data_IF_046770026488
#
_entry.id   IF_046770026488
#
_cell.length_a   1.000
_cell.length_b   1.000
_cell.length_c   1.000
_cell.angle_alpha   90.00
_cell.angle_beta   90.00
_cell.angle_gamma   90.00
#
_symmetry.space_group_name_H-M   'P 1'
#
loop_
_entity.id
_entity.type
_entity.pdbx_description
1 polymer ?
#
# COMPACT_ATOMS: atom_id res chain seq x y z
N UNK A 1 6.25 -1.92 38.04
CA UNK A 1 5.30 -1.99 39.74
C UNK A 1 4.54 -3.60 39.61
N UNK A 2 5.14 -4.49 40.67
CA UNK A 2 4.02 -5.46 40.51
C UNK A 2 3.04 -5.16 41.85
N UNK A 3 1.46 -5.45 41.24
CA UNK A 3 0.91 -5.33 42.97
C UNK A 3 1.14 -6.23 43.50
N UNK A 4 0.77 -5.51 45.02
CA UNK A 4 1.27 -5.72 46.29
C UNK A 4 0.89 -7.01 47.10
N UNK A 5 -0.90 -7.31 46.13
CA UNK A 5 -1.44 -8.50 46.71
C UNK A 5 -1.07 -9.71 46.34
N UNK A 6 -1.21 -11.12 47.30
CA UNK A 6 -1.00 -11.93 46.18
C UNK A 6 -2.16 -12.62 45.17
N UNK A 7 -1.29 -13.29 43.94
CA UNK A 7 -2.26 -13.41 42.66
C UNK A 7 -3.59 -13.87 43.17
N UNK A 8 -3.59 -15.20 43.55
CA UNK A 8 -4.71 -15.25 44.02
C UNK A 8 -6.34 -14.61 44.55
N UNK A 9 -5.68 -13.42 45.17
CA UNK A 9 -6.86 -12.42 45.79
C UNK A 9 -6.83 -11.02 44.77
N UNK A 10 -6.43 -11.23 43.16
CA UNK A 10 -5.98 -10.51 42.11
C UNK A 10 -7.42 -10.58 41.12
N UNK A 11 -8.64 -10.20 40.68
CA UNK A 11 -8.92 -10.38 39.62
C UNK A 11 -8.26 -11.32 38.85
N UNK A 12 -9.17 -12.61 37.67
CA UNK A 12 -8.05 -12.94 37.33
C UNK A 12 -6.57 -13.35 37.66
N UNK A 13 -6.25 -13.87 38.52
CA UNK A 13 -5.47 -13.91 39.50
C UNK A 13 -3.73 -13.06 39.01
N UNK A 14 -3.88 -12.04 38.87
CA UNK A 14 -3.25 -10.61 38.18
C UNK A 14 -2.98 -10.96 36.97
N UNK A 15 -2.26 -9.55 36.68
CA UNK A 15 -1.47 -9.48 35.30
C UNK A 15 -0.49 -10.01 35.26
N UNK A 16 0.36 -11.47 34.33
CA UNK A 16 2.00 -11.69 34.17
C UNK A 16 2.49 -10.38 33.18
N UNK A 17 2.90 -9.40 33.56
CA UNK A 17 4.21 -8.56 32.35
C UNK A 17 5.03 -8.76 31.63
N UNK A 18 5.25 -9.55 30.45
CA UNK A 18 6.71 -9.98 30.13
C UNK A 18 7.53 -8.99 28.99
N UNK A 19 8.71 -8.78 28.88
CA UNK A 19 9.26 -8.05 27.64
C UNK A 19 8.30 -8.53 26.86
N UNK A 20 8.54 -10.06 26.25
CA UNK A 20 7.84 -10.75 25.10
C UNK A 20 7.02 -9.68 24.13
N UNK A 21 5.69 -9.35 24.65
CA UNK A 21 5.20 -8.27 24.10
C UNK A 21 5.19 -7.34 23.58
N UNK A 22 6.24 -7.03 24.24
CA UNK A 22 6.93 -5.69 23.03
C UNK A 22 7.92 -5.66 22.52
N UNK A 23 8.50 -6.71 22.06
CA UNK A 23 9.20 -7.60 21.03
C UNK A 23 8.48 -8.07 19.59
N UNK A 24 9.07 -7.13 18.48
CA UNK A 24 8.61 -7.77 17.15
C UNK A 24 8.44 -9.01 16.69
N UNK A 25 8.70 -9.92 17.45
CA UNK A 25 8.95 -11.41 18.08
C UNK A 25 8.50 -12.06 17.98
N UNK A 26 7.12 -11.43 18.89
CA UNK A 26 6.29 -12.20 19.24
C UNK A 26 4.69 -11.81 17.81
N UNK A 27 5.15 -10.95 16.76
CA UNK A 27 4.24 -11.07 15.94
C UNK A 27 4.43 -11.58 14.54
N UNK A 28 6.37 -12.02 14.62
CA UNK A 28 6.48 -13.01 14.25
C UNK A 28 5.90 -14.67 13.46
N UNK A 29 5.32 -14.88 14.26
CA UNK A 29 4.47 -15.97 15.10
C UNK A 29 3.87 -16.21 13.60
N UNK A 30 2.93 -15.13 13.50
CA UNK A 30 2.19 -15.30 12.09
C UNK A 30 2.68 -14.43 11.16
N UNK A 31 2.93 -13.50 11.10
CA UNK A 31 3.07 -12.60 9.68
C UNK A 31 4.84 -12.90 9.25
N UNK A 32 5.23 -13.88 9.85
CA UNK A 32 6.25 -14.90 8.89
C UNK A 32 6.01 -16.39 8.93
N UNK A 33 6.29 -16.13 7.42
CA UNK A 33 6.01 -18.34 7.39
C UNK A 33 6.91 -18.70 7.64
N UNK A 34 7.64 -19.42 8.04
CA UNK A 34 8.38 -20.55 8.52
C UNK A 34 9.26 -21.28 7.12
N UNK A 35 10.27 -21.92 7.05
CA UNK A 35 10.80 -22.69 6.32
C UNK A 35 10.25 -23.19 4.94
N UNK A 36 9.10 -24.34 5.83
CA UNK A 36 8.27 -25.10 5.16
C UNK A 36 7.26 -23.82 4.74
N UNK A 37 7.06 -23.01 4.88
CA UNK A 37 5.75 -22.15 4.49
C UNK A 37 5.76 -21.76 3.29
N UNK A 38 4.50 -21.86 2.50
CA UNK A 38 4.44 -21.60 0.78
C UNK A 38 5.06 -20.13 0.04
N UNK A 39 5.57 -20.17 -0.53
CA UNK A 39 6.82 -19.50 -0.91
C UNK A 39 6.65 -19.00 -2.56
N UNK A 40 7.28 -18.26 -3.23
CA UNK A 40 7.70 -18.27 -4.62
C UNK A 40 9.10 -17.40 -5.10
N UNK A 41 9.70 -17.98 -5.74
CA UNK A 41 11.01 -17.70 -5.85
C UNK A 41 11.32 -17.56 -5.09
N UNK A 42 11.91 -18.54 -3.87
CA UNK A 42 12.79 -18.75 -2.65
C UNK A 42 12.04 -17.50 -1.64
N UNK A 43 11.21 -16.74 -1.87
CA UNK A 43 10.02 -15.93 -1.15
C UNK A 43 9.05 -16.20 -0.45
N UNK A 44 8.92 -16.58 1.11
CA UNK A 44 7.68 -16.69 1.43
C UNK A 44 6.34 -15.76 1.19
N UNK A 45 5.45 -15.99 1.68
CA UNK A 45 4.27 -15.36 1.09
C UNK A 45 3.72 -14.36 1.70
N UNK A 46 4.00 -14.60 3.28
CA UNK A 46 4.26 -13.49 4.77
C UNK A 46 5.65 -14.14 4.86
N UNK A 47 6.66 -12.46 4.61
CA UNK A 47 7.90 -12.58 4.97
C UNK A 47 8.12 -11.41 5.75
N UNK A 48 7.40 -10.75 6.29
CA UNK A 48 7.22 -9.42 6.75
C UNK A 48 8.43 -8.93 8.35
N UNK A 49 8.05 -9.92 8.85
CA UNK A 49 9.44 -10.13 9.92
C UNK A 49 10.87 -10.27 9.52
N UNK A 50 11.17 -11.29 8.70
CA UNK A 50 12.40 -11.61 7.89
C UNK A 50 12.58 -9.51 7.05
N UNK A 51 11.88 -8.82 6.40
CA UNK A 51 12.10 -7.79 5.55
C UNK A 51 12.11 -6.70 6.75
N UNK A 52 11.18 -6.69 7.75
CA UNK A 52 11.63 -5.90 9.05
C UNK A 52 12.87 -6.00 10.00
N UNK A 53 13.39 -7.20 9.97
CA UNK A 53 14.32 -7.31 10.87
C UNK A 53 15.32 -6.96 10.08
N UNK A 54 15.82 -6.88 8.65
CA UNK A 54 17.13 -6.72 7.58
C UNK A 54 16.62 -4.83 7.19
N UNK A 55 15.99 -4.17 8.39
CA UNK A 55 16.16 -2.68 7.76
C UNK A 55 16.35 -1.98 8.76
N UNK A 56 16.73 -0.60 8.50
CA UNK A 56 17.29 0.40 9.58
C UNK A 56 16.62 0.58 10.68
N UNK A 57 14.92 -0.15 10.79
CA UNK A 57 13.93 0.12 11.54
C UNK A 57 14.50 -0.78 13.18
N UNK A 58 14.69 -1.78 12.53
CA UNK A 58 15.19 -3.02 13.51
C UNK A 58 16.44 -3.09 14.42
N UNK A 59 17.40 -2.20 13.08
CA UNK A 59 18.81 -2.16 13.60
C UNK A 59 18.76 -0.70 14.61
N UNK A 60 17.60 0.15 14.42
CA UNK A 60 17.16 1.33 15.27
C UNK A 60 15.93 1.01 16.69
N UNK A 61 16.04 -0.22 16.37
CA UNK A 61 15.25 -0.92 18.11
C UNK A 61 14.02 -0.46 17.82
N UNK A 62 13.53 0.31 16.41
CA UNK A 62 11.86 0.13 16.56
C UNK A 62 11.02 -0.77 16.12
N UNK A 63 10.34 -1.47 16.86
CA UNK A 63 9.52 -2.53 16.93
C UNK A 63 8.07 -2.48 16.34
N UNK A 64 7.45 -3.42 15.93
CA UNK A 64 5.95 -3.84 15.08
C UNK A 64 4.84 -2.77 15.87
N UNK A 65 5.04 -2.91 17.43
CA UNK A 65 4.61 -2.24 18.53
C UNK A 65 4.07 -0.70 18.25
N UNK A 66 5.21 -0.35 18.21
CA UNK A 66 5.80 1.32 18.48
C UNK A 66 5.04 2.18 17.20
N UNK A 67 4.91 1.43 16.07
CA UNK A 67 3.80 2.04 14.73
C UNK A 67 2.59 1.65 15.12
N UNK A 68 2.09 0.12 15.09
CA UNK A 68 0.84 -0.39 14.94
C UNK A 68 0.11 -0.71 16.34
N UNK A 69 0.97 -0.35 17.28
CA UNK A 69 0.18 -0.23 18.70
C UNK A 69 0.43 0.91 19.43
N UNK A 70 0.87 2.01 18.99
CA UNK A 70 1.28 2.97 19.85
C UNK A 70 0.31 3.61 20.97
N UNK A 71 0.90 3.68 22.13
CA UNK A 71 0.69 3.93 23.32
C UNK A 71 0.04 2.58 23.96
N UNK A 72 0.37 1.83 23.37
CA UNK A 72 -0.16 0.22 23.94
C UNK A 72 -1.24 0.00 23.22
N UNK A 73 -1.83 0.80 22.66
CA UNK A 73 -3.82 0.59 21.85
C UNK A 73 -3.17 -0.31 21.19
N UNK A 74 -4.33 -1.26 20.93
CA UNK A 74 -4.83 -2.32 19.90
C UNK A 74 -5.10 -1.93 18.83
N UNK A 75 -4.64 -1.34 18.12
CA UNK A 75 -5.37 0.02 16.81
C UNK A 75 -4.93 -1.06 15.65
N UNK A 76 -3.60 -1.63 15.26
CA UNK A 76 -3.35 -2.42 14.65
C UNK A 76 -3.45 -2.17 13.11
N UNK A 77 -3.24 -0.34 13.09
CA UNK A 77 -3.84 0.27 12.06
C UNK A 77 -2.38 -0.57 10.88
N UNK A 78 -3.32 -0.58 9.19
CA UNK A 78 -2.39 -0.94 8.45
C UNK A 78 -2.48 -0.61 6.96
N UNK A 79 -2.79 -1.37 6.13
CA UNK A 79 -3.10 -0.73 4.80
C UNK A 79 -4.12 -0.66 4.27
N UNK A 80 -5.59 -0.95 5.72
CA UNK A 80 -7.13 0.06 4.87
C UNK A 80 -7.01 1.20 5.77
N UNK A 81 -6.03 1.82 6.47
CA UNK A 81 -5.61 2.81 7.33
C UNK A 81 -5.14 4.26 6.29
N UNK A 82 -5.93 5.12 5.98
CA UNK A 82 -5.29 6.04 4.70
C UNK A 82 -4.19 6.71 5.70
N UNK A 83 -4.13 7.48 6.69
CA UNK A 83 -3.36 7.98 7.90
C UNK A 83 -2.51 7.19 7.96
N UNK A 84 -2.32 6.06 8.39
CA UNK A 84 -0.67 5.24 8.71
C UNK A 84 -0.14 4.86 7.22
N UNK A 85 -0.92 4.75 6.21
CA UNK A 85 -0.46 4.68 4.94
C UNK A 85 0.52 5.74 4.59
N UNK A 86 -0.58 7.11 4.38
CA UNK A 86 0.13 8.36 4.26
C UNK A 86 1.68 8.85 5.13
N UNK A 87 1.81 8.36 6.20
CA UNK A 87 2.56 8.61 7.22
C UNK A 87 3.46 7.88 6.96
N UNK A 88 3.90 6.40 6.81
CA UNK A 88 4.84 5.91 6.41
C UNK A 88 5.27 5.77 4.76
N UNK A 89 4.60 7.09 4.12
CA UNK A 89 5.58 7.20 3.07
C UNK A 89 5.74 9.07 2.71
N UNK A 90 7.16 8.90 2.21
CA UNK A 90 7.27 9.97 1.90
C UNK A 90 6.84 10.26 0.44
N UNK A 91 6.06 11.32 -0.09
CA UNK A 91 5.23 11.61 -1.86
C UNK A 91 5.91 13.02 -2.31
N UNK A 92 6.40 12.73 -3.44
CA UNK A 92 6.98 14.46 -4.17
C UNK A 92 6.64 14.34 -5.38
N UNK A 93 6.01 15.66 -5.91
CA UNK A 93 5.73 15.68 -6.96
C UNK A 93 6.15 17.00 -7.59
N UNK A 94 7.20 16.59 -8.57
CA UNK A 94 8.52 17.69 -9.03
C UNK A 94 7.55 17.79 -10.53
N UNK A 95 7.35 19.11 -10.83
CA UNK A 95 7.01 19.63 -11.96
C UNK A 95 8.01 20.55 -12.36
N UNK A 96 9.10 20.71 -12.19
CA UNK A 96 10.32 21.47 -12.32
C UNK A 96 10.77 20.71 -13.58
N UNK A 97 10.34 20.96 -14.99
CA UNK A 97 11.01 20.68 -15.94
C UNK A 97 11.88 19.21 -17.25
N UNK A 98 11.30 19.11 -17.65
CA UNK A 98 11.44 19.84 -19.47
C UNK A 98 9.89 20.12 -19.23
N UNK A 99 10.10 21.57 -19.72
CA UNK A 99 8.75 22.45 -19.91
C UNK A 99 8.43 21.71 -21.30
N UNK A 100 6.87 21.31 -21.53
CA UNK A 100 6.18 21.39 -22.82
C UNK A 100 5.29 21.96 -23.58
N UNK A 101 5.41 22.75 -24.11
CA UNK A 101 4.86 23.93 -24.71
C UNK A 101 3.52 23.55 -24.97
N UNK A 102 2.48 23.99 -24.16
CA UNK A 102 0.66 23.86 -24.23
C UNK A 102 1.24 22.06 -23.63
N UNK A 103 1.60 21.84 -22.59
CA UNK A 103 1.61 20.43 -22.24
C UNK A 103 2.21 20.96 -20.50
N UNK A 104 2.36 19.10 -20.23
CA UNK A 104 2.30 19.50 -19.07
C UNK A 104 3.76 18.09 -18.49
N UNK A 105 5.02 18.50 -17.54
CA UNK A 105 5.86 17.56 -17.66
C UNK A 105 6.16 17.20 -15.76
N UNK A 106 5.66 15.98 -15.39
CA UNK A 106 6.16 16.28 -13.51
C UNK A 106 6.60 15.20 -13.52
N UNK A 107 7.11 14.78 -12.45
CA UNK A 107 7.67 13.12 -12.00
C UNK A 107 7.16 12.48 -10.30
N UNK A 108 6.53 12.07 -10.16
CA UNK A 108 5.67 11.59 -9.08
C UNK A 108 6.83 10.63 -8.75
N UNK A 109 6.82 10.74 -7.24
CA UNK A 109 8.23 9.86 -6.56
C UNK A 109 7.54 9.33 -5.39
N UNK A 110 7.26 7.85 -4.81
CA UNK A 110 7.00 7.47 -3.65
C UNK A 110 8.02 6.63 -3.09
N UNK A 111 8.19 7.23 -2.15
CA UNK A 111 9.84 6.62 -1.20
C UNK A 111 8.96 6.03 0.09
N UNK A 112 9.40 4.43 0.47
CA UNK A 112 8.87 4.26 1.33
C UNK A 112 10.11 4.18 2.59
N UNK A 113 9.76 5.82 3.21
CA UNK A 113 10.33 6.40 4.58
C UNK A 113 9.95 6.21 5.56
N UNK A 114 8.78 5.70 5.78
CA UNK A 114 8.10 5.43 7.41
C UNK A 114 7.87 3.93 7.76
N UNK A 115 8.01 2.62 6.26
CA UNK A 115 7.86 1.04 6.69
C UNK A 115 8.93 0.68 6.94
N UNK A 116 8.92 -0.34 8.43
CA UNK A 116 10.16 -1.05 8.47
C UNK A 116 10.43 -2.53 7.57
N UNK A 117 8.86 -2.37 6.83
CA UNK A 117 9.23 -3.60 5.77
C UNK A 117 8.81 -3.10 4.56
N UNK A 118 8.70 -3.85 3.22
CA UNK A 118 8.51 -3.74 2.45
C UNK A 118 6.96 -3.37 2.16
N UNK A 119 7.08 -2.01 0.99
CA UNK A 119 5.55 -1.36 1.16
C UNK A 119 4.84 -1.77 -0.14
N UNK A 120 3.63 -2.05 -0.70
CA UNK A 120 3.57 -2.82 0.71
C UNK A 120 3.82 -4.63 0.69
N UNK A 121 3.66 -5.10 2.06
CA UNK A 121 4.82 -6.32 2.06
C UNK A 121 3.73 -7.76 1.44
N UNK A 122 2.58 -7.94 1.80
CA UNK A 122 1.83 -8.97 0.99
C UNK A 122 1.60 -9.07 -0.25
N UNK A 123 0.92 -10.24 -1.25
CA UNK A 123 0.76 -9.85 -2.31
C UNK A 123 -0.84 -9.72 -2.05
N UNK A 124 -1.63 -9.23 -1.55
CA UNK A 124 -3.07 -8.74 -1.02
C UNK A 124 -2.96 -7.11 -1.91
N UNK A 125 -2.26 -6.64 -1.04
CA UNK A 125 -2.45 -4.93 -1.78
C UNK A 125 -1.68 -4.49 -2.83
N UNK A 126 -2.23 -3.81 -3.65
CA UNK A 126 -1.16 -2.65 -4.51
C UNK A 126 -1.64 -1.23 -4.72
N UNK A 127 -0.61 -1.00 -4.79
CA UNK A 127 -0.40 0.86 -5.03
C UNK A 127 -0.40 1.15 -6.39
N UNK A 128 -0.74 2.43 -6.81
CA UNK A 128 -0.68 2.74 -8.04
C UNK A 128 -0.42 4.19 -8.01
N UNK A 129 0.60 4.36 -8.72
CA UNK A 129 1.06 5.92 -9.01
C UNK A 129 0.34 5.97 -10.06
N UNK A 130 -0.41 6.95 -10.50
CA UNK A 130 -0.91 7.42 -11.59
C UNK A 130 -1.33 8.71 -11.59
N UNK A 131 -1.15 9.06 -13.66
CA UNK A 131 -1.36 10.55 -14.21
C UNK A 131 -2.38 9.97 -15.26
N UNK A 132 -3.26 11.00 -15.26
CA UNK A 132 -4.69 10.93 -16.30
C UNK A 132 -4.70 12.44 -16.63
N UNK A 133 -4.69 12.72 -18.30
CA UNK A 133 -5.29 14.42 -18.47
C UNK A 133 -6.63 14.08 -18.14
N UNK A 134 -7.24 15.53 -17.49
CA UNK A 134 -8.22 16.07 -17.13
C UNK A 134 -8.83 17.31 -17.74
N UNK A 135 -10.17 17.67 -18.15
CA UNK A 135 -10.91 17.94 -18.69
C UNK A 135 -11.42 19.56 -17.88
N UNK A 136 -11.77 20.48 -18.10
CA UNK A 136 -12.43 21.94 -17.12
C UNK A 136 -12.99 21.37 -16.23
N UNK A 137 -13.71 20.79 -15.92
CA UNK A 137 -14.85 20.12 -15.09
C UNK A 137 -13.86 18.79 -14.28
N UNK A 138 -12.96 18.46 -14.26
CA UNK A 138 -12.16 17.37 -14.04
C UNK A 138 -12.07 16.01 -13.61
N UNK A 139 -12.86 16.39 -14.82
CA UNK A 139 -13.14 14.18 -15.44
C UNK A 139 -12.26 14.22 -16.19
N UNK A 140 -11.67 12.63 -16.01
CA UNK A 140 -10.79 12.22 -16.46
C UNK A 140 -11.13 11.78 -18.19
N UNK A 141 -9.62 12.11 -19.20
CA UNK A 141 -9.81 12.01 -20.52
C UNK A 141 -9.93 10.17 -20.82
N UNK A 142 -10.50 9.59 -21.22
CA UNK A 142 -10.62 8.46 -21.97
C UNK A 142 -8.86 8.04 -22.75
N UNK A 143 -8.19 6.94 -22.37
CA UNK A 143 -6.73 6.82 -23.30
C UNK A 143 -5.84 7.52 -22.40
N UNK A 144 -6.01 8.06 -21.58
CA UNK A 144 -4.69 9.45 -20.86
C UNK A 144 -3.99 8.99 -20.00
N UNK A 145 -4.63 7.30 -19.34
CA UNK A 145 -4.24 7.38 -17.97
C UNK A 145 -2.93 6.70 -18.08
N UNK A 146 -1.54 6.79 -17.47
CA UNK A 146 -0.57 6.24 -17.28
C UNK A 146 -0.33 5.34 -15.76
N UNK A 147 0.10 4.80 -15.34
CA UNK A 147 0.08 3.80 -14.05
C UNK A 147 1.57 2.81 -14.24
N UNK A 148 1.77 3.43 -12.81
CA UNK A 148 3.22 2.75 -12.04
C UNK A 148 2.66 1.27 -11.33
N UNK A 149 2.82 0.38 -11.63
CA UNK A 149 2.37 -0.53 -9.98
C UNK A 149 3.55 -0.89 -9.06
N UNK A 150 3.10 -0.93 -7.97
CA UNK A 150 4.00 -1.15 -6.85
C UNK A 150 3.29 -1.94 -6.05
N UNK A 151 3.50 -3.55 -5.85
CA UNK A 151 3.29 -4.65 -5.40
C UNK A 151 3.74 -5.60 -5.85
N UNK A 152 3.70 -6.81 -4.97
CA UNK A 152 4.13 -8.48 -5.73
C UNK A 152 2.76 -9.50 -6.00
N UNK A 153 2.92 -9.42 -7.63
CA UNK A 153 2.08 -9.64 -8.21
C UNK A 153 1.93 -11.37 -8.42
N UNK A 154 1.08 -12.03 -8.01
CA UNK A 154 0.96 -13.14 -8.42
C UNK A 154 0.00 -14.23 -9.21
N UNK A 155 -0.31 -15.12 -9.55
CA UNK A 155 -1.44 -16.01 -10.35
C UNK A 155 -2.56 -16.08 -8.86
N UNK A 156 -3.68 -16.39 -9.27
CA UNK A 156 -4.62 -17.19 -8.95
C UNK A 156 -4.05 -17.64 -7.97
N UNK A 157 -4.02 -18.90 -8.81
CA UNK A 157 -3.76 -19.72 -7.62
C UNK A 157 -2.75 -20.09 -7.02
N UNK A 158 -1.75 -18.79 -7.09
CA UNK A 158 -0.57 -18.63 -5.97
C UNK A 158 0.80 -19.60 -6.57
N UNK A 159 0.56 -20.15 -7.86
CA UNK A 159 1.69 -21.12 -8.70
C UNK A 159 2.73 -20.25 -8.76
N UNK A 160 2.65 -19.07 -9.59
CA UNK A 160 3.71 -18.14 -10.24
C UNK A 160 4.02 -16.64 -9.33
N UNK A 161 5.10 -16.39 -9.33
CA UNK A 161 4.80 -14.39 -9.31
C UNK A 161 5.28 -14.28 -10.63
N UNK A 162 4.65 -13.32 -10.79
CA UNK A 162 4.58 -12.34 -12.32
C UNK A 162 5.72 -11.52 -12.24
N UNK A 163 5.43 -10.70 -10.99
CA UNK A 163 6.29 -9.71 -10.60
C UNK A 163 6.64 -9.08 -9.10
N UNK A 164 7.45 -8.55 -8.85
CA UNK A 164 7.92 -7.63 -7.39
C UNK A 164 8.15 -6.34 -7.74
N UNK A 165 7.31 -5.35 -7.26
CA UNK A 165 8.01 -4.01 -7.23
C UNK A 165 7.59 -3.24 -6.12
N UNK A 166 7.41 -4.11 -4.94
CA UNK A 166 7.46 -3.41 -3.58
C UNK A 166 8.64 -2.98 -3.74
N UNK A 167 8.20 -1.73 -2.57
CA UNK A 167 9.45 -0.83 -2.14
C UNK A 167 9.97 -1.37 -0.53
N UNK A 168 11.41 -1.93 -0.65
CA UNK A 168 11.65 -1.85 0.68
C UNK A 168 12.03 -0.87 1.23
N UNK A 169 12.77 -0.57 2.93
CA UNK A 169 12.25 0.81 3.41
C UNK A 169 13.83 1.47 2.98
N UNK A 170 13.36 2.54 2.49
CA UNK A 170 14.23 3.65 1.62
C UNK A 170 14.70 3.46 0.33
N UNK A 171 13.98 2.51 -0.08
CA UNK A 171 13.35 2.16 -1.87
C UNK A 171 12.60 3.32 -2.34
N UNK A 172 12.37 4.05 -3.44
CA UNK A 172 11.59 4.22 -4.03
C UNK A 172 11.01 4.25 -5.55
N UNK A 173 9.70 4.10 -6.16
CA UNK A 173 9.14 4.39 -7.45
C UNK A 173 8.77 5.20 -7.92
N UNK A 174 9.28 5.85 -9.33
CA UNK A 174 9.10 7.02 -10.15
C UNK A 174 8.02 6.66 -11.18
N UNK A 175 7.11 7.79 -11.36
CA UNK A 175 5.94 8.35 -12.76
C UNK A 175 6.32 9.15 -13.25
N UNK A 176 7.16 8.98 -14.04
CA UNK A 176 7.78 10.46 -15.04
C UNK A 176 6.85 10.78 -16.07
N UNK A 177 5.99 11.68 -16.46
CA UNK A 177 5.14 11.99 -17.64
C UNK A 177 5.42 13.11 -17.98
N UNK A 178 5.39 13.44 -19.38
CA UNK A 178 5.31 14.33 -20.24
C UNK A 178 4.64 14.42 -21.33
N UNK A 179 3.56 15.20 -21.49
CA UNK A 179 2.85 15.61 -22.71
C UNK A 179 2.19 16.46 -22.89
N UNK A 180 2.10 16.61 -24.28
CA UNK A 180 0.89 18.26 -24.82
C UNK A 180 -0.45 17.76 -24.41
N UNK A 181 -1.09 18.57 -23.82
CA UNK A 181 -2.49 18.63 -23.78
C UNK A 181 -3.13 18.15 -25.20
N UNK A 182 -4.21 17.52 -24.86
CA UNK A 182 -5.09 16.62 -26.33
C UNK A 182 -6.26 17.08 -25.94
N UNK A 183 -7.33 16.95 -26.94
CA UNK A 183 -8.90 16.49 -26.71
C UNK A 183 -9.45 17.72 -25.32
N UNK A 184 -9.08 19.12 -25.54
CA UNK A 184 -9.89 19.70 -24.76
C UNK A 184 -9.16 19.75 -23.12
N UNK A 185 -8.24 18.76 -22.95
CA UNK A 185 -7.60 18.86 -21.15
C UNK A 185 -7.10 19.81 -20.96
N UNK A 186 -7.00 20.28 -19.71
CA UNK A 186 -6.44 21.22 -18.96
C UNK A 186 -5.31 21.34 -18.08
N UNK A 187 -5.19 20.39 -17.49
CA UNK A 187 -4.24 19.78 -16.75
C UNK A 187 -4.09 18.45 -16.60
N UNK A 188 -2.72 17.74 -15.42
CA UNK A 188 -2.99 16.29 -15.72
C UNK A 188 -3.10 16.17 -13.74
N UNK A 189 -3.79 15.22 -13.66
CA UNK A 189 -4.31 14.95 -12.48
C UNK A 189 -2.89 13.68 -11.98
N UNK A 190 -2.04 14.08 -11.10
CA UNK A 190 -1.27 12.94 -10.67
C UNK A 190 -1.74 12.25 -9.38
N UNK A 191 -1.94 10.80 -8.88
CA UNK A 191 -2.67 10.07 -7.82
C UNK A 191 -2.01 8.98 -7.23
N UNK A 192 -1.64 8.79 -5.75
CA UNK A 192 -1.06 7.70 -5.51
C UNK A 192 -2.44 7.11 -4.89
N UNK A 193 -2.95 6.28 -5.07
CA UNK A 193 -3.85 4.95 -4.92
C UNK A 193 -3.65 3.89 -4.23
N UNK A 194 -4.05 3.72 -3.17
CA UNK A 194 -4.15 2.44 -2.57
C UNK A 194 -5.05 1.52 -2.85
N UNK A 195 -4.93 0.04 -3.33
CA UNK A 195 -5.90 -0.86 -3.12
C UNK A 195 -5.56 -1.97 -2.77
N UNK A 196 -6.12 -2.14 -1.24
CA UNK A 196 -6.07 -3.13 -0.06
C UNK A 196 -6.01 -4.27 -0.77
N UNK A 197 -7.39 -4.22 -1.02
CA UNK A 197 -7.62 -5.68 -1.16
C UNK A 197 -7.60 -6.21 -2.85
N UNK A 198 -6.85 -5.74 -3.20
CA UNK A 198 -6.39 -6.01 -4.74
C UNK A 198 -6.62 -7.30 -5.39
N UNK A 199 -5.56 -8.34 -5.06
CA UNK A 199 -6.06 -10.14 -4.90
C UNK A 199 -7.04 -10.52 -5.04
N UNK A 200 -7.80 -10.19 -3.84
CA UNK A 200 -9.03 -11.40 -3.28
C UNK A 200 -10.35 -10.26 -4.32
N UNK A 201 -10.25 -9.08 -5.23
CA UNK A 201 -10.95 -8.59 -6.16
C UNK A 201 -10.78 -9.26 -6.63
N UNK A 202 -9.45 -9.31 -7.47
CA UNK A 202 -9.36 -10.68 -8.95
C UNK A 202 -9.71 -11.95 -8.43
N UNK A 203 -9.41 -12.41 -7.37
CA UNK A 203 -9.82 -13.94 -6.82
C UNK A 203 -11.27 -13.75 -6.99
N UNK A 204 -12.45 -13.02 -6.21
CA UNK A 204 -14.02 -12.90 -6.18
C UNK A 204 -14.30 -13.03 -7.57
N UNK A 205 -14.02 -11.80 -8.17
CA UNK A 205 -13.98 -11.62 -9.84
C UNK A 205 -13.94 -12.58 -10.61
N UNK A 206 -12.78 -13.76 -10.60
CA UNK A 206 -12.79 -14.71 -10.83
C UNK A 206 -13.57 -16.20 -10.41
N UNK A 207 -13.90 -16.09 -9.55
CA UNK A 207 -14.78 -16.72 -8.45
C UNK A 207 -16.10 -16.67 -9.45
N UNK A 208 -16.54 -15.87 -9.41
CA UNK A 208 -18.01 -15.63 -10.07
C UNK A 208 -18.34 -15.44 -11.06
N UNK A 209 -16.95 -15.49 -12.21
CA UNK A 209 -16.87 -15.80 -13.48
C UNK A 209 -16.93 -17.08 -13.93
N UNK A 210 -16.59 -18.06 -13.23
CA UNK A 210 -16.76 -19.67 -13.00
C UNK A 210 -17.86 -20.51 -12.59
N UNK A 211 -18.75 -19.67 -12.02
CA UNK A 211 -20.01 -20.05 -11.22
C UNK A 211 -19.60 -20.10 -9.61
N UNK A 212 -20.20 -19.25 -8.11
CA UNK A 212 -19.38 -19.71 -7.13
C UNK A 212 -20.63 -20.36 -6.49
N UNK A 213 -21.46 -21.18 -6.82
CA UNK A 213 -22.69 -21.91 -6.87
C UNK A 213 -23.39 -21.42 -5.43
N UNK A 214 -23.16 -22.37 -4.20
CA UNK A 214 -24.28 -21.61 -3.25
C UNK A 214 -23.87 -20.34 -2.56
N UNK A 215 -22.77 -19.94 -2.31
CA UNK A 215 -21.88 -19.00 -1.94
C UNK A 215 -21.66 -17.50 -2.66
N UNK A 216 -22.94 -17.46 -3.69
CA UNK A 216 -22.56 -16.66 -4.97
C UNK A 216 -23.02 -14.94 -4.37
N UNK A 217 -23.73 -14.98 -3.69
CA UNK A 217 -24.44 -13.47 -2.77
C UNK A 217 -23.46 -13.41 -1.82
N UNK A 218 -22.74 -14.27 -1.01
CA UNK A 218 -21.43 -13.69 -0.24
C UNK A 218 -20.52 -13.31 -0.62
N UNK A 219 -20.19 -13.93 -1.93
CA UNK A 219 -19.08 -13.53 -3.00
C UNK A 219 -19.42 -12.47 -3.57
N UNK A 220 -20.55 -12.00 -4.41
CA UNK A 220 -21.08 -10.61 -4.61
C UNK A 220 -20.88 -9.74 -3.77
N UNK A 221 -21.09 -9.92 -2.01
CA UNK A 221 -20.92 -8.96 -1.15
C UNK A 221 -19.64 -8.52 -0.72
N UNK A 222 -18.85 -9.43 -0.38
CA UNK A 222 -17.17 -9.42 -0.31
C UNK A 222 -16.41 -8.74 -1.66
N UNK A 223 -16.97 -9.12 -3.29
CA UNK A 223 -16.56 -8.56 -3.86
C UNK A 223 -16.84 -6.91 -4.09
N UNK A 224 -17.81 -6.76 -3.50
CA UNK A 224 -18.48 -4.99 -3.09
C UNK A 224 -17.45 -4.47 -1.81
N UNK A 225 -17.11 -5.07 -0.81
CA UNK A 225 -16.81 -4.50 0.01
C UNK A 225 -15.25 -4.34 -0.74
N UNK A 226 -14.40 -5.42 -1.03
CA UNK A 226 -13.04 -5.09 -1.82
C UNK A 226 -12.79 -4.21 -2.39
N UNK A 227 -14.26 -3.77 -3.36
CA UNK A 227 -14.12 -2.82 -4.07
C UNK A 227 -14.20 -1.15 -3.31
N UNK A 228 -14.74 -1.56 -2.59
CA UNK A 228 -15.08 0.17 -1.55
C UNK A 228 -13.69 0.50 -1.10
N UNK A 229 -12.40 -0.85 -0.59
CA UNK A 229 -11.86 -0.21 0.23
C UNK A 229 -10.63 0.17 -0.13
N UNK A 230 -11.01 0.60 -1.49
CA UNK A 230 -9.58 1.71 -2.29
C UNK A 230 -9.86 3.19 -1.74
N UNK A 231 -8.27 3.93 -1.70
CA UNK A 231 -8.10 5.00 -1.14
C UNK A 231 -7.08 5.77 -1.63
N UNK A 232 -7.44 6.93 -2.13
CA UNK A 232 -6.41 7.68 -2.55
C UNK A 232 -5.38 8.74 -0.92
N UNK A 233 -4.46 8.30 -1.65
CA UNK A 233 -3.33 8.92 -0.11
C UNK A 233 -2.53 10.12 -0.74
N UNK A 234 -2.61 10.57 -1.74
CA UNK A 234 -1.81 11.51 -2.13
C UNK A 234 -2.93 12.04 -3.95
N UNK A 235 -2.96 13.18 -3.78
CA UNK A 235 -3.36 14.01 -5.09
C UNK A 235 -3.29 15.34 -5.25
N UNK A 236 -2.95 15.74 -7.05
CA UNK A 236 -1.97 17.13 -7.49
C UNK A 236 -2.31 16.91 -8.56
N UNK A 237 -2.82 18.42 -9.10
CA UNK A 237 -2.85 18.66 -10.35
C UNK A 237 -1.78 19.39 -11.03
N UNK A 238 -0.97 19.19 -12.19
CA UNK A 238 -0.15 20.33 -13.03
C UNK A 238 -0.60 20.38 -13.90
N UNK A 239 -0.30 22.19 -14.09
CA UNK A 239 -0.65 22.78 -15.37
C UNK A 239 -0.05 22.50 -16.11
N UNK A 240 -0.65 23.04 -17.51
CA UNK A 240 0.79 23.03 -18.78
C UNK A 240 1.06 24.59 -18.34
N UNK A 241 2.69 23.97 -19.09
CA UNK A 241 3.92 25.23 -19.13
C UNK A 241 3.46 26.42 -20.19
N UNK A 242 3.26 27.60 -19.56
CA UNK A 242 3.27 28.68 -20.87
C UNK A 242 1.85 29.40 -21.16
N UNK A 243 1.46 30.45 -21.51
CA UNK A 243 0.16 30.96 -21.93
C UNK A 243 -0.22 30.33 -23.14
N UNK A 244 -1.12 29.63 -23.36
CA UNK A 244 -2.39 29.19 -24.51
C UNK A 244 -2.71 31.04 -24.74
N UNK A 245 -2.03 31.75 -25.56
CA UNK A 245 -2.31 33.32 -25.95
C UNK A 245 -3.05 32.96 -26.87
N UNK A 246 -4.53 33.45 -26.55
CA UNK A 246 -6.02 33.43 -27.45
C UNK A 246 -5.82 33.86 -28.89
N UNK A 247 -5.99 33.50 -29.97
CA UNK A 247 -5.65 34.16 -31.26
C UNK A 247 -6.44 35.61 -31.07
#
# INVERSE_FOLDING_TARGET
>A
MASAAPRASLPHEGVTRTPAYLASSFCRGCHQFGPDGYALNGKPLEDTYEEWKASRFAAAGVQCQDCHMPDRRHLWRGIHDADMVRGGLTITLDDASPRVPGGVAARLVVENSGVGHRFPTYVTPVVLLRVELVDAAGHALAGTRVERRIGREVTLDLEREVSDTRLAPGERAELVYARALENGAVAARFSVVVYPDAFYTAFFEALLRQGAGRGEDDVRRALGETRRSAFTVFEARVLPTGRLSPP
#
